data_IF_923875589952
#
_entry.id   IF_923875589952
#
_cell.length_a   1.000
_cell.length_b   1.000
_cell.length_c   1.000
_cell.angle_alpha   90.00
_cell.angle_beta   90.00
_cell.angle_gamma   90.00
#
_symmetry.space_group_name_H-M   'P 1'
#
loop_
_entity.id
_entity.type
_entity.pdbx_description
1 polymer ?
#
# COMPACT_ATOMS: atom_id res chain seq x y z
N UNK A 1 -34.66 4.37 4.56
CA UNK A 1 -33.37 4.37 3.38
C UNK A 1 -32.09 5.03 3.88
N UNK A 2 -31.41 3.77 3.55
CA UNK A 2 -29.97 3.53 3.93
C UNK A 2 -29.43 4.52 3.68
N UNK A 3 -28.77 5.38 3.89
CA UNK A 3 -27.76 6.02 3.17
C UNK A 3 -26.58 4.97 2.71
N UNK A 4 -26.33 4.43 1.78
CA UNK A 4 -25.03 3.96 0.86
C UNK A 4 -23.86 4.45 0.91
N UNK A 5 -23.07 5.32 2.27
CA UNK A 5 -21.82 6.03 2.03
C UNK A 5 -20.98 5.27 0.89
N UNK A 6 -20.88 5.70 -0.60
CA UNK A 6 -20.33 5.45 -1.88
C UNK A 6 -18.64 5.77 -1.62
N UNK A 7 -18.20 5.75 -0.50
CA UNK A 7 -17.05 5.96 -0.83
C UNK A 7 -15.71 4.62 0.40
N UNK A 8 -15.05 4.43 0.06
CA UNK A 8 -13.86 3.23 0.76
C UNK A 8 -13.92 4.05 2.48
N UNK A 9 -14.65 3.10 3.24
CA UNK A 9 -14.49 3.69 4.95
C UNK A 9 -13.32 4.76 5.03
N UNK A 10 -13.30 6.45 5.38
CA UNK A 10 -12.41 6.64 5.89
C UNK A 10 -11.35 6.08 6.84
N UNK A 11 -11.72 5.14 7.78
CA UNK A 11 -11.60 3.64 8.19
C UNK A 11 -10.23 3.44 7.52
N UNK A 12 -10.46 2.55 5.86
CA UNK A 12 -9.75 2.16 5.49
C UNK A 12 -8.77 2.64 4.78
N UNK A 13 -8.90 4.04 4.65
CA UNK A 13 -7.76 4.82 3.68
C UNK A 13 -6.94 5.06 4.92
N UNK A 14 -7.19 5.67 6.33
CA UNK A 14 -6.47 6.03 7.08
C UNK A 14 -5.69 4.90 8.04
N UNK A 15 -6.16 3.33 7.56
CA UNK A 15 -5.27 2.61 8.31
C UNK A 15 -4.44 2.09 7.54
N UNK A 16 -4.41 2.12 5.94
CA UNK A 16 -3.63 1.97 4.84
C UNK A 16 -2.32 3.35 4.88
N UNK A 17 -3.21 4.37 5.36
CA UNK A 17 -1.42 5.62 5.58
C UNK A 17 -0.85 5.50 6.25
N UNK A 18 -1.08 5.07 7.52
CA UNK A 18 -0.66 4.85 8.66
C UNK A 18 0.13 3.41 8.44
N UNK A 19 -0.88 2.26 8.16
CA UNK A 19 0.99 0.85 7.23
C UNK A 19 1.44 1.93 6.75
N UNK A 20 1.48 2.52 5.84
CA UNK A 20 2.42 3.06 4.68
C UNK A 20 3.62 3.68 5.53
N UNK A 21 3.41 4.77 6.30
CA UNK A 21 4.11 5.77 7.24
C UNK A 21 5.15 4.56 8.21
N UNK A 22 4.54 3.44 9.21
CA UNK A 22 5.33 2.79 9.58
C UNK A 22 6.10 2.13 8.73
N UNK A 23 5.62 1.81 7.98
CA UNK A 23 6.51 0.79 6.87
C UNK A 23 7.60 1.89 6.62
N UNK A 24 7.95 2.91 6.14
CA UNK A 24 9.27 4.17 6.11
C UNK A 24 10.51 3.66 7.36
N UNK A 25 10.02 3.48 8.31
CA UNK A 25 10.71 3.23 9.46
C UNK A 25 11.41 1.88 9.47
N UNK A 26 11.02 0.92 9.09
CA UNK A 26 11.40 -0.37 9.17
C UNK A 26 12.88 -0.53 8.97
N UNK A 27 13.15 -1.63 9.56
CA UNK A 27 14.23 -2.28 8.98
C UNK A 27 14.77 -3.78 8.98
N UNK A 28 13.96 -4.50 9.46
CA UNK A 28 13.89 -5.99 10.03
C UNK A 28 13.31 -6.68 8.54
N UNK A 29 14.00 -7.62 8.10
CA UNK A 29 13.23 -8.44 6.58
C UNK A 29 11.86 -8.72 6.99
N UNK A 30 11.62 -9.29 8.06
CA UNK A 30 10.40 -9.93 8.59
C UNK A 30 9.22 -8.95 8.72
N UNK A 31 9.66 -8.13 9.62
CA UNK A 31 8.62 -6.79 9.66
C UNK A 31 7.78 -6.21 8.30
N UNK A 32 9.64 -5.66 7.32
CA UNK A 32 9.58 -5.07 6.03
C UNK A 32 8.36 -6.15 5.14
N UNK A 33 8.26 -7.60 5.37
CA UNK A 33 7.64 -8.82 4.63
C UNK A 33 5.78 -8.16 5.32
N UNK A 34 5.94 -8.40 6.40
CA UNK A 34 4.25 -8.61 7.06
C UNK A 34 3.81 -7.05 6.84
N UNK A 35 4.13 -6.22 6.99
CA UNK A 35 3.94 -4.79 6.64
C UNK A 35 3.30 -4.55 5.08
N UNK A 36 4.21 -4.80 4.20
CA UNK A 36 4.20 -5.04 3.35
C UNK A 36 2.82 -5.72 2.61
N UNK A 37 2.67 -7.17 3.21
CA UNK A 37 1.09 -7.61 3.19
C UNK A 37 -0.09 -7.22 3.39
N UNK A 38 0.59 -6.09 4.38
CA UNK A 38 -0.60 -5.60 5.40
C UNK A 38 -1.48 -4.42 4.64
N UNK A 39 -0.38 -3.59 3.76
CA UNK A 39 -0.48 -2.69 3.11
C UNK A 39 -1.13 -3.19 1.82
N UNK A 40 -0.64 -4.40 0.97
CA UNK A 40 -1.33 -4.64 0.06
C UNK A 40 -3.04 -5.27 0.23
N UNK A 41 -3.54 -6.01 1.58
CA UNK A 41 -4.72 -6.03 1.48
C UNK A 41 -5.60 -5.24 2.30
N UNK A 42 -4.86 -3.76 2.43
CA UNK A 42 -5.44 -2.68 3.00
C UNK A 42 -5.86 -2.06 1.45
N UNK A 43 -5.02 -2.22 0.96
CA UNK A 43 -5.29 -1.24 -0.81
C UNK A 43 -6.48 -2.29 -1.60
N UNK A 44 -6.63 -3.40 -1.31
CA UNK A 44 -7.44 -4.11 -2.20
C UNK A 44 -8.90 -4.54 -1.28
N UNK A 45 -8.87 -4.08 0.10
CA UNK A 45 -10.31 -3.51 0.74
C UNK A 45 -10.59 -2.15 0.31
N UNK A 46 -9.56 -1.42 -0.21
CA UNK A 46 -10.32 -0.11 -0.72
C UNK A 46 -10.54 -0.10 -1.86
N UNK A 47 -10.28 -1.23 -3.04
CA UNK A 47 -10.28 -1.27 -4.28
C UNK A 47 -12.06 -1.83 -4.01
N UNK A 48 -12.01 -3.37 -3.27
CA UNK A 48 -13.32 -3.47 -3.49
C UNK A 48 -14.52 -2.52 -2.50
N UNK A 49 -14.62 -1.77 -1.45
CA UNK A 49 -14.74 -0.95 -1.22
C UNK A 49 -15.79 0.18 -1.96
N UNK A 50 -14.63 0.67 -3.24
CA UNK A 50 -14.56 1.73 -3.74
C UNK A 50 -15.96 0.97 -5.09
N UNK A 51 -16.92 2.85 -4.92
CA UNK A 51 -17.81 2.02 -6.16
C UNK A 51 -17.41 2.33 -7.75
N UNK A 52 -16.32 3.06 -7.61
CA UNK A 52 -15.07 2.95 -9.15
C UNK A 52 -13.66 2.59 -8.20
N UNK A 53 -13.08 1.48 -9.15
CA UNK A 53 -12.07 1.00 -8.30
C UNK A 53 -10.90 1.74 -9.45
N UNK A 54 -11.26 2.38 -10.81
CA UNK A 54 -10.43 2.86 -11.95
C UNK A 54 -9.31 4.31 -10.92
N UNK A 55 -9.37 5.14 -10.46
CA UNK A 55 -9.12 6.10 -9.39
C UNK A 55 -7.57 4.94 -8.66
N UNK A 56 -7.83 4.17 -7.80
CA UNK A 56 -7.40 3.51 -7.40
C UNK A 56 -6.26 3.00 -8.30
N UNK A 57 -6.04 2.12 -9.21
CA UNK A 57 -5.33 1.69 -10.44
C UNK A 57 -3.71 1.64 -10.03
N UNK A 58 -3.56 3.34 -10.36
CA UNK A 58 -2.10 3.34 -10.17
C UNK A 58 -1.50 3.11 -9.18
N UNK A 59 -2.25 3.41 -7.90
CA UNK A 59 -1.54 2.70 -6.53
C UNK A 59 -1.00 1.38 -6.15
N UNK A 60 -2.39 0.71 -7.07
CA UNK A 60 -2.43 -0.49 -7.10
C UNK A 60 -1.13 -1.20 -7.83
N UNK A 61 -1.32 -1.05 -8.93
CA UNK A 61 0.16 -1.16 -9.82
C UNK A 61 1.49 -1.01 -9.53
N UNK A 62 1.28 0.23 -8.66
CA UNK A 62 2.79 0.61 -7.63
C UNK A 62 2.97 -0.59 -6.89
N UNK A 63 2.38 -1.03 -6.08
CA UNK A 63 2.00 -2.18 -4.78
C UNK A 63 2.05 -3.16 -5.68
N UNK A 64 1.43 -3.87 -6.33
CA UNK A 64 1.75 -5.00 -6.67
C UNK A 64 2.36 -5.47 -7.85
N UNK A 65 3.32 -4.44 -8.55
CA UNK A 65 3.79 -4.91 -9.50
C UNK A 65 5.60 -4.55 -9.00
N UNK A 66 5.76 -3.23 -8.93
CA UNK A 66 7.25 -2.46 -8.43
C UNK A 66 7.42 -2.88 -6.87
N UNK A 67 6.01 -2.85 -6.16
CA UNK A 67 6.95 -3.06 -4.67
C UNK A 67 7.08 -4.71 -4.49
N UNK A 68 6.53 -5.64 -5.32
CA UNK A 68 6.78 -6.80 -5.24
C UNK A 68 8.28 -7.51 -5.56
N UNK A 69 8.62 -6.50 -6.48
CA UNK A 69 9.95 -6.83 -7.26
C UNK A 69 11.35 -6.21 -6.22
N UNK A 70 10.38 -4.57 -5.66
CA UNK A 70 11.85 -4.30 -4.47
C UNK A 70 11.23 -5.19 -3.39
N UNK A 71 10.42 -5.45 -3.02
CA UNK A 71 10.29 -6.66 -1.53
C UNK A 71 11.04 -7.68 -2.02
N UNK A 72 11.33 -8.59 -3.53
CA UNK A 72 12.06 -9.93 -3.76
C UNK A 72 13.60 -9.28 -3.15
N UNK A 73 13.90 -8.53 -3.58
CA UNK A 73 15.06 -7.84 -4.09
C UNK A 73 15.84 -7.69 -2.63
N UNK A 74 14.82 -7.29 -1.56
CA UNK A 74 15.24 -6.58 -0.27
C UNK A 74 15.54 -7.92 0.61
N UNK A 75 14.38 -8.85 0.49
CA UNK A 75 14.86 -10.18 1.19
C UNK A 75 15.98 -11.16 0.82
N UNK A 76 16.89 -10.45 -0.11
CA UNK A 76 17.81 -11.30 -0.67
C UNK A 76 18.92 -9.95 0.36
N UNK A 77 18.69 -9.13 1.37
CA UNK A 77 19.29 -8.60 1.57
C UNK A 77 19.98 -7.08 0.82
N UNK A 78 19.48 -6.90 -0.10
CA UNK A 78 19.27 -5.73 -1.39
C UNK A 78 18.98 -4.11 -0.29
N UNK A 79 19.97 -3.98 0.02
CA UNK A 79 19.50 -2.52 1.28
C UNK A 79 19.19 -1.40 -0.28
N UNK A 80 19.51 -1.57 -1.20
CA UNK A 80 19.38 -0.83 -2.05
C UNK A 80 17.90 -0.41 -2.27
N UNK A 81 17.26 -1.91 -2.70
CA UNK A 81 15.98 -2.31 -3.00
C UNK A 81 14.38 -2.10 -1.82
N UNK A 82 15.64 -2.31 -0.85
CA UNK A 82 14.32 -1.79 0.55
C UNK A 82 13.99 -0.01 0.57
N UNK A 83 15.24 0.77 0.00
CA UNK A 83 14.98 2.02 -0.27
C UNK A 83 14.16 2.16 -1.35
N UNK A 84 14.40 1.54 -2.38
CA UNK A 84 12.52 0.93 -3.73
C UNK A 84 11.65 1.10 -3.20
N UNK A 85 11.77 0.05 -2.39
CA UNK A 85 10.64 -0.22 -1.97
C UNK A 85 9.38 0.98 -0.99
N UNK A 86 10.08 1.71 0.03
CA UNK A 86 9.81 2.01 0.99
C UNK A 86 9.19 3.46 -0.46
N UNK A 87 10.43 4.12 -1.51
CA UNK A 87 9.82 5.01 -1.80
C UNK A 87 8.40 4.40 -2.74
N UNK A 88 8.20 3.44 -3.42
CA UNK A 88 7.15 2.81 -3.95
C UNK A 88 6.07 2.57 -3.06
N UNK A 89 6.16 2.51 -1.94
CA UNK A 89 5.14 2.81 -0.95
C UNK A 89 4.32 4.38 -0.48
N UNK A 90 5.37 4.97 -0.56
CA UNK A 90 4.93 6.86 -0.24
C UNK A 90 4.40 6.69 -1.41
N UNK A 91 4.90 6.61 -2.84
CA UNK A 91 4.17 7.38 -3.85
C UNK A 91 2.82 6.30 -3.94
N UNK A 92 2.62 5.01 -3.68
CA UNK A 92 1.09 4.52 -3.61
C UNK A 92 0.40 5.38 -3.11
N UNK A 93 0.32 5.92 -1.70
CA UNK A 93 -0.17 6.31 -1.14
C UNK A 93 -0.31 7.96 -1.30
N UNK A 94 0.27 8.57 -1.98
CA UNK A 94 0.32 10.11 -2.73
C UNK A 94 -0.63 10.28 -4.08
N UNK A 95 -0.68 8.84 -4.45
CA UNK A 95 -1.62 8.76 -5.66
C UNK A 95 -3.18 8.34 -5.62
N UNK A 96 -3.40 8.19 -4.56
CA UNK A 96 -4.66 8.02 -3.80
C UNK A 96 -5.81 8.93 -4.43
N UNK A 97 -6.93 9.12 -4.65
CA UNK A 97 -8.00 10.31 -5.03
C UNK A 97 -8.05 10.60 -3.60
N UNK A 98 -8.35 11.76 -3.60
CA UNK A 98 -8.46 12.45 -2.70
C UNK A 98 -9.97 12.91 -1.68
#
# INVERSE_FOLDING_TARGET
>A
MTHLSTAPSESSLSALSRAAEAFLHLSSSDEVLDTYLSIQESLVDVLESAPDPVPYGHSWNLIACQGQLNLLDSQKGNQKALRRLKQTVSQSIECLPR
#
